data_IF_496354481809
#
_entry.id   IF_496354481809
#
_cell.length_a   1.000
_cell.length_b   1.000
_cell.length_c   1.000
_cell.angle_alpha   90.00
_cell.angle_beta   90.00
_cell.angle_gamma   90.00
#
_symmetry.space_group_name_H-M   'P 1'
#
loop_
_entity.id
_entity.type
_entity.pdbx_description
1 polymer ?
#
# COMPACT_ATOMS: atom_id res chain seq x y z
N UNK A 1 2.94 -43.20 -64.70
CA UNK A 1 2.43 -42.22 -64.05
C UNK A 1 4.19 -41.63 -63.15
N UNK A 2 4.88 -40.66 -63.32
CA UNK A 2 5.94 -40.77 -61.92
C UNK A 2 5.43 -39.56 -61.12
N UNK A 3 5.69 -40.05 -59.87
CA UNK A 3 5.61 -38.68 -58.79
C UNK A 3 6.91 -38.51 -58.75
N UNK A 4 7.01 -37.04 -58.69
CA UNK A 4 8.14 -36.19 -58.59
C UNK A 4 8.56 -35.82 -57.28
N UNK A 5 9.47 -36.37 -56.49
CA UNK A 5 9.50 -36.16 -55.31
C UNK A 5 10.44 -34.65 -55.15
N UNK A 6 9.37 -34.48 -54.20
CA UNK A 6 9.81 -32.46 -53.86
C UNK A 6 10.54 -32.41 -52.01
N UNK A 7 11.78 -33.09 -52.43
CA UNK A 7 13.17 -32.56 -51.69
C UNK A 7 12.81 -31.06 -50.99
N UNK A 8 12.36 -30.81 -49.80
CA UNK A 8 12.33 -29.45 -49.16
C UNK A 8 13.75 -29.53 -48.35
N UNK A 9 14.67 -27.88 -48.40
CA UNK A 9 15.86 -28.35 -47.97
C UNK A 9 15.77 -27.77 -46.80
N UNK A 10 16.56 -29.03 -46.01
CA UNK A 10 16.68 -28.91 -44.51
C UNK A 10 17.06 -27.62 -43.88
N UNK A 11 16.34 -26.71 -43.28
CA UNK A 11 17.07 -25.61 -42.33
C UNK A 11 17.98 -26.23 -41.88
N UNK A 12 19.70 -25.70 -42.29
CA UNK A 12 20.88 -25.64 -41.43
C UNK A 12 20.32 -24.80 -39.86
N UNK A 13 20.72 -25.72 -39.10
CA UNK A 13 20.56 -25.26 -37.67
C UNK A 13 21.90 -24.27 -37.62
N UNK A 14 21.56 -23.09 -37.42
CA UNK A 14 23.10 -21.77 -37.21
C UNK A 14 23.33 -22.15 -35.60
N UNK A 15 24.84 -22.69 -35.54
CA UNK A 15 25.48 -23.12 -34.38
C UNK A 15 25.45 -22.08 -33.43
N UNK A 16 24.79 -22.41 -32.03
CA UNK A 16 24.66 -21.57 -30.70
C UNK A 16 25.96 -20.88 -30.67
N UNK A 17 25.85 -19.30 -30.91
CA UNK A 17 27.11 -18.76 -30.59
C UNK A 17 27.29 -18.99 -29.18
N UNK A 18 28.81 -19.55 -29.46
CA UNK A 18 29.59 -19.48 -28.17
C UNK A 18 29.75 -18.52 -27.88
N UNK A 19 28.85 -18.60 -25.92
CA UNK A 19 29.36 -17.30 -25.09
C UNK A 19 30.44 -17.33 -24.70
N UNK A 20 30.66 -15.76 -25.03
CA UNK A 20 32.13 -15.11 -24.84
C UNK A 20 32.82 -15.26 -23.60
N UNK A 21 33.81 -15.92 -23.24
CA UNK A 21 33.64 -16.23 -21.89
C UNK A 21 35.15 -14.98 -21.67
N UNK A 22 34.44 -13.73 -20.57
CA UNK A 22 35.04 -12.49 -20.63
C UNK A 22 36.08 -13.17 -18.84
N UNK A 23 37.08 -12.65 -18.56
CA UNK A 23 38.08 -12.54 -17.76
C UNK A 23 36.97 -11.56 -16.39
N UNK A 24 36.88 -12.25 -15.40
CA UNK A 24 36.30 -11.70 -14.59
C UNK A 24 36.66 -9.99 -14.01
N UNK A 25 37.71 -9.55 -13.91
CA UNK A 25 38.75 -8.46 -13.93
C UNK A 25 38.43 -7.75 -15.46
N UNK A 26 37.72 -8.03 -16.97
CA UNK A 26 37.86 -7.42 -17.58
C UNK A 26 37.16 -6.34 -17.91
N UNK A 27 37.14 -5.21 -18.76
CA UNK A 27 36.22 -4.23 -18.83
C UNK A 27 34.83 -4.54 -18.89
N UNK A 28 34.96 -5.92 -19.78
CA UNK A 28 33.48 -6.11 -20.54
C UNK A 28 32.92 -6.86 -19.30
N UNK A 29 33.57 -7.49 -18.64
CA UNK A 29 33.07 -8.14 -17.48
C UNK A 29 32.20 -7.20 -16.66
N UNK A 30 33.35 -6.08 -15.97
CA UNK A 30 32.63 -5.19 -15.40
C UNK A 30 31.73 -4.26 -15.41
N UNK A 31 31.72 -4.42 -17.19
CA UNK A 31 30.34 -3.37 -17.54
C UNK A 31 29.02 -4.25 -17.45
N UNK A 32 29.08 -6.03 -17.21
CA UNK A 32 27.89 -6.76 -17.80
C UNK A 32 27.57 -6.85 -15.88
N UNK A 33 28.48 -6.43 -14.55
CA UNK A 33 28.49 -6.55 -13.47
C UNK A 33 27.49 -5.35 -13.25
N UNK A 34 27.90 -4.30 -13.55
CA UNK A 34 27.22 -3.20 -13.57
C UNK A 34 25.75 -2.87 -13.69
N UNK A 35 25.60 -3.51 -15.38
CA UNK A 35 24.40 -3.80 -15.78
C UNK A 35 23.75 -4.36 -14.68
N UNK A 36 23.70 -5.21 -14.62
CA UNK A 36 22.92 -6.38 -13.87
C UNK A 36 22.53 -5.96 -12.56
N UNK A 37 23.69 -5.06 -11.78
CA UNK A 37 23.20 -4.48 -10.83
C UNK A 37 22.51 -3.31 -10.82
N UNK A 38 22.18 -2.86 -11.92
CA UNK A 38 21.19 -1.64 -11.89
C UNK A 38 19.92 -2.57 -12.44
N UNK A 39 20.42 -3.34 -12.86
CA UNK A 39 18.57 -4.16 -12.80
C UNK A 39 18.54 -4.87 -11.67
N UNK A 40 18.83 -4.97 -10.76
CA UNK A 40 18.58 -5.71 -9.38
C UNK A 40 18.23 -4.56 -9.07
N UNK A 41 18.78 -3.63 -8.87
CA UNK A 41 18.11 -2.14 -8.00
C UNK A 41 16.84 -1.70 -8.71
N UNK A 42 16.18 -1.86 -9.65
CA UNK A 42 15.02 -1.64 -10.36
C UNK A 42 14.22 -2.61 -10.27
N UNK A 43 14.40 -3.31 -10.38
CA UNK A 43 13.40 -4.48 -9.63
C UNK A 43 13.40 -4.61 -8.57
N UNK A 44 14.26 -4.66 -7.13
CA UNK A 44 13.88 -4.34 -6.02
C UNK A 44 13.02 -3.16 -5.59
N UNK A 45 13.36 -1.75 -6.27
CA UNK A 45 12.27 -0.94 -6.10
C UNK A 45 11.26 -1.12 -6.34
N UNK A 46 10.89 -1.63 -7.67
CA UNK A 46 9.74 -1.88 -7.84
C UNK A 46 8.75 -2.34 -6.78
N UNK A 47 9.85 -4.01 -7.13
CA UNK A 47 9.15 -4.82 -5.23
C UNK A 47 8.57 -4.32 -4.59
N UNK A 48 9.51 -3.47 -3.60
CA UNK A 48 9.38 -2.33 -2.54
C UNK A 48 8.15 -1.60 -2.73
N UNK A 49 7.96 -0.66 -3.71
CA UNK A 49 6.98 0.07 -4.10
C UNK A 49 5.43 -0.53 -4.57
N UNK A 50 5.79 -1.80 -5.05
CA UNK A 50 4.15 -2.87 -5.09
C UNK A 50 4.05 -2.92 -3.61
N UNK A 51 4.91 -3.52 -2.87
CA UNK A 51 4.44 -3.81 -1.06
C UNK A 51 3.64 -2.50 -0.97
N UNK A 52 4.58 -1.51 -0.88
CA UNK A 52 3.88 -0.43 -0.55
C UNK A 52 2.66 -0.19 -0.52
N UNK A 53 2.07 -0.09 -1.70
CA UNK A 53 1.04 0.32 -2.60
C UNK A 53 0.27 -0.86 -2.02
N UNK A 54 0.53 -1.97 -2.02
CA UNK A 54 -0.29 -3.25 -1.51
C UNK A 54 -0.95 -2.95 -0.14
N UNK A 55 0.33 -2.58 1.29
CA UNK A 55 -0.10 -2.10 2.14
C UNK A 55 -1.45 -1.36 2.61
N UNK A 56 -0.72 -0.47 1.53
CA UNK A 56 -1.86 0.94 1.27
C UNK A 56 -3.46 0.38 1.15
N UNK A 57 -3.64 -0.19 -0.11
CA UNK A 57 -4.27 -0.48 -0.52
C UNK A 57 -5.64 -1.10 0.76
N UNK A 58 -4.65 -2.71 1.08
CA UNK A 58 -5.41 -3.05 2.33
C UNK A 58 -5.84 -2.20 3.20
N UNK A 59 -5.24 -1.54 3.53
CA UNK A 59 -5.18 -0.51 5.16
C UNK A 59 -6.65 0.09 4.31
N UNK A 60 -6.70 1.05 3.14
CA UNK A 60 -7.61 1.81 2.99
C UNK A 60 -8.97 1.17 2.80
N UNK A 61 -8.88 -0.32 2.02
CA UNK A 61 -10.16 -1.24 1.65
C UNK A 61 -11.04 -1.65 3.04
N UNK A 62 -10.27 -2.06 4.27
CA UNK A 62 -10.61 -2.06 5.29
C UNK A 62 -11.88 -0.85 5.52
N UNK A 63 -10.73 0.96 5.19
CA UNK A 63 -11.97 2.26 5.72
C UNK A 63 -12.71 2.36 4.57
N UNK A 64 -12.99 1.81 3.84
CA UNK A 64 -13.53 1.68 2.65
C UNK A 64 -14.86 1.32 3.20
N UNK A 65 -14.97 -0.43 3.68
CA UNK A 65 -15.91 -0.92 3.58
C UNK A 65 -16.56 -0.44 5.12
N UNK A 66 -15.58 0.18 5.95
CA UNK A 66 -16.14 0.25 7.55
C UNK A 66 -17.01 1.54 7.31
N UNK A 67 -17.29 2.27 5.92
CA UNK A 67 -18.50 3.93 5.98
C UNK A 67 -19.61 3.15 5.87
N UNK A 68 -20.51 3.72 6.82
CA UNK A 68 -21.88 2.96 6.64
C UNK A 68 -22.60 3.32 5.03
N UNK A 69 -23.45 2.66 4.71
CA UNK A 69 -23.82 3.07 3.18
C UNK A 69 -24.66 4.27 3.12
N UNK A 70 -25.13 4.57 4.04
CA UNK A 70 -25.97 5.96 3.71
C UNK A 70 -25.46 6.95 4.76
N UNK A 71 -24.20 7.24 5.32
CA UNK A 71 -23.30 7.86 6.07
C UNK A 71 -22.94 9.06 5.04
N UNK A 72 -22.96 10.14 4.31
CA UNK A 72 -22.31 11.07 4.01
C UNK A 72 -20.89 12.02 4.33
N UNK A 73 -20.66 11.57 5.76
CA UNK A 73 -19.06 11.65 6.21
C UNK A 73 -19.29 10.52 7.72
N UNK A 74 -18.10 10.19 8.18
CA UNK A 74 -18.23 9.78 8.93
C UNK A 74 -17.33 10.61 10.69
N UNK A 75 -18.56 10.93 11.65
CA UNK A 75 -17.90 11.42 13.10
C UNK A 75 -16.38 11.18 13.61
N UNK A 76 -16.02 12.20 14.16
CA UNK A 76 -14.24 12.34 14.65
C UNK A 76 -14.36 11.13 15.53
N UNK A 77 -15.29 11.29 16.87
CA UNK A 77 -15.48 10.49 17.50
C UNK A 77 -15.39 8.92 17.05
N UNK A 78 -16.61 8.53 16.12
CA UNK A 78 -16.74 7.44 15.44
C UNK A 78 -15.73 6.91 14.74
N UNK A 79 -14.66 8.11 14.15
CA UNK A 79 -13.51 7.26 13.69
C UNK A 79 -12.53 6.96 14.43
N UNK A 80 -12.67 7.50 15.86
CA UNK A 80 -11.61 7.07 16.55
C UNK A 80 -12.42 5.26 17.10
N UNK A 81 -13.50 5.72 17.05
CA UNK A 81 -14.48 4.12 17.55
C UNK A 81 -13.80 2.98 17.16
N UNK A 82 -14.09 3.47 14.85
CA UNK A 82 -13.59 2.68 14.58
C UNK A 82 -11.59 2.04 14.25
N UNK A 83 -11.05 3.08 14.82
CA UNK A 83 -9.87 2.88 14.49
C UNK A 83 -9.25 1.95 15.71
N UNK A 84 -9.92 2.23 16.84
CA UNK A 84 -9.23 1.80 18.83
C UNK A 84 -9.84 0.33 18.69
N UNK A 85 -11.41 0.44 18.38
CA UNK A 85 -11.90 -0.85 18.52
C UNK A 85 -12.54 -2.11 17.21
N UNK A 86 -11.78 -1.29 16.51
CA UNK A 86 -12.00 -2.49 14.98
C UNK A 86 -10.96 -2.87 14.24
N UNK A 87 -9.86 -1.60 13.96
CA UNK A 87 -8.43 -1.52 13.12
C UNK A 87 -7.74 -2.66 14.27
N UNK A 88 -7.35 -1.67 15.29
CA UNK A 88 -6.60 -1.88 16.26
C UNK A 88 -6.43 -3.85 16.31
N UNK A 89 -7.55 -3.88 16.93
CA UNK A 89 -8.14 -5.18 17.53
C UNK A 89 -8.37 -6.45 16.03
N UNK A 90 -8.25 -6.05 15.09
CA UNK A 90 -8.24 -7.09 14.26
C UNK A 90 -7.46 -8.27 14.28
N UNK A 91 -6.42 -8.27 14.75
CA UNK A 91 -5.33 -9.18 15.50
C UNK A 91 -5.50 -10.13 16.43
N UNK A 92 -6.57 -9.72 17.31
CA UNK A 92 -6.75 -10.13 18.64
C UNK A 92 -7.16 -11.31 18.97
N UNK A 93 -7.99 -12.11 18.18
CA UNK A 93 -8.57 -13.04 17.70
C UNK A 93 -7.42 -13.99 17.29
N UNK A 94 -6.70 -13.51 16.15
CA UNK A 94 -5.77 -14.86 16.00
C UNK A 94 -4.80 -14.51 16.86
N UNK A 95 -3.77 -13.53 17.00
CA UNK A 95 -3.37 -13.81 18.52
C UNK A 95 -3.28 -14.72 19.87
N UNK A 96 -5.00 -14.46 19.81
CA UNK A 96 -5.64 -15.31 21.61
C UNK A 96 -5.24 -16.60 20.81
N UNK A 97 -5.77 -17.27 19.39
CA UNK A 97 -5.52 -18.73 19.09
C UNK A 97 -4.28 -19.08 18.97
N UNK A 98 -3.17 -18.24 18.51
CA UNK A 98 -1.94 -18.37 18.89
C UNK A 98 -1.41 -18.75 19.98
N UNK A 99 -1.83 -17.79 20.97
CA UNK A 99 -1.57 -18.34 22.42
C UNK A 99 -1.96 -19.33 23.24
N UNK A 100 -3.19 -20.04 22.95
CA UNK A 100 -3.86 -20.71 23.25
C UNK A 100 -3.34 -21.97 22.81
N UNK A 101 -2.46 -22.16 21.44
CA UNK A 101 -1.91 -23.27 21.19
C UNK A 101 -0.47 -23.45 21.43
N UNK A 102 -0.22 -22.28 22.03
CA UNK A 102 1.18 -22.61 22.81
C UNK A 102 1.10 -23.66 24.07
N UNK A 103 1.74 -24.84 23.96
CA UNK A 103 1.95 -24.99 25.48
C UNK A 103 2.84 -24.36 26.31
N UNK A 104 2.78 -24.66 28.16
CA UNK A 104 3.45 -23.78 28.45
C UNK A 104 5.18 -24.22 28.41
N UNK A 105 5.80 -23.20 28.84
CA UNK A 105 6.87 -23.00 29.12
C UNK A 105 7.70 -23.16 27.20
N UNK A 106 6.97 -23.35 26.58
CA UNK A 106 7.68 -22.65 24.69
C UNK A 106 7.50 -21.44 24.30
N UNK A 107 8.71 -21.01 24.03
CA UNK A 107 8.83 -19.43 23.48
C UNK A 107 7.74 -19.28 22.08
N UNK A 108 7.27 -18.05 22.24
CA UNK A 108 6.17 -17.53 21.47
C UNK A 108 6.88 -18.33 19.98
N UNK A 109 5.71 -18.12 18.53
CA UNK A 109 6.13 -18.60 17.80
C UNK A 109 6.41 -17.17 16.97
N UNK A 110 7.41 -17.22 15.67
CA UNK A 110 7.27 -16.92 14.71
C UNK A 110 6.35 -15.55 14.42
N UNK A 111 4.94 -16.54 14.07
CA UNK A 111 3.41 -15.78 13.56
C UNK A 111 3.06 -14.91 15.35
N UNK A 112 3.23 -15.10 16.17
CA UNK A 112 2.76 -14.85 17.31
C UNK A 112 3.60 -13.33 18.11
N UNK A 113 4.81 -13.35 17.56
CA UNK A 113 5.61 -12.11 17.81
C UNK A 113 5.67 -11.56 16.88
N UNK A 114 5.11 -11.90 15.37
CA UNK A 114 4.76 -10.83 14.09
C UNK A 114 3.62 -10.02 14.46
N UNK A 115 2.43 -10.71 14.67
CA UNK A 115 1.10 -10.61 15.36
C UNK A 115 1.59 -9.44 16.85
N UNK A 116 2.00 -9.64 17.62
CA UNK A 116 2.97 -8.51 18.46
C UNK A 116 3.33 -7.19 18.55
N UNK A 117 4.19 -7.57 17.43
CA UNK A 117 4.57 -5.96 16.71
C UNK A 117 4.27 -5.44 15.92
N UNK A 118 3.43 -6.43 14.91
CA UNK A 118 2.14 -5.15 14.17
C UNK A 118 0.88 -4.48 15.48
N UNK A 119 0.87 -4.94 16.13
CA UNK A 119 -0.30 -4.31 16.81
C UNK A 119 0.46 -2.93 18.16
N UNK A 120 1.60 -4.19 18.24
CA UNK A 120 2.63 -2.81 19.45
C UNK A 120 2.64 -1.06 18.19
N UNK A 121 3.26 -1.51 17.27
CA UNK A 121 3.74 -0.55 16.20
C UNK A 121 2.36 0.37 15.94
N UNK A 122 1.14 -0.31 15.64
CA UNK A 122 0.16 0.53 15.23
C UNK A 122 -0.41 0.87 16.11
N UNK A 123 -0.83 0.48 17.40
CA UNK A 123 -0.80 1.15 18.80
C UNK A 123 -0.28 2.18 19.01
N UNK A 124 1.27 2.28 19.07
CA UNK A 124 2.16 3.65 18.70
C UNK A 124 1.72 4.67 17.79
N UNK A 125 1.70 4.00 16.58
CA UNK A 125 1.61 5.06 15.57
C UNK A 125 0.02 5.62 16.21
N UNK A 126 -0.94 5.30 16.86
CA UNK A 126 -2.29 5.87 17.03
C UNK A 126 -2.09 6.67 18.05
N UNK A 127 -1.20 5.99 19.20
CA UNK A 127 -0.56 7.09 19.81
C UNK A 127 -0.57 8.19 19.86
N UNK A 128 0.67 8.51 18.76
CA UNK A 128 0.98 9.97 18.44
C UNK A 128 1.04 10.40 16.99
N UNK A 129 -0.09 9.92 16.33
CA UNK A 129 -0.82 10.15 15.20
C UNK A 129 -1.00 9.45 14.26
N UNK A 130 -2.01 8.96 14.00
CA UNK A 130 -1.97 8.35 12.75
C UNK A 130 -2.45 8.74 11.64
N UNK A 131 -1.96 8.82 10.44
CA UNK A 131 -2.53 9.13 8.95
C UNK A 131 -3.58 8.25 8.31
N UNK A 132 -4.95 8.79 8.50
CA UNK A 132 -5.97 8.27 7.93
C UNK A 132 -6.45 8.83 6.64
N UNK A 133 -7.44 8.83 5.69
CA UNK A 133 -8.55 8.94 4.65
C UNK A 133 -9.34 10.16 6.21
N UNK A 134 -9.13 11.05 5.68
CA UNK A 134 -10.51 12.14 6.56
C UNK A 134 -11.96 11.35 6.05
N UNK A 135 -12.29 10.75 7.01
CA UNK A 135 -14.29 10.26 6.36
C UNK A 135 -14.27 11.48 6.99
N UNK A 136 -14.02 12.51 7.62
CA UNK A 136 -14.72 13.83 8.36
C UNK A 136 -15.36 14.94 7.88
N UNK A 137 -14.75 14.58 6.66
CA UNK A 137 -15.25 15.78 5.25
C UNK A 137 -16.53 15.00 4.21
N UNK A 138 -17.33 15.59 4.16
CA UNK A 138 -18.35 14.63 2.93
C UNK A 138 -18.08 14.88 1.39
N UNK A 139 -17.13 15.52 0.92
CA UNK A 139 -16.56 15.80 -0.42
C UNK A 139 -15.67 14.65 -0.36
N UNK A 140 -14.76 14.75 0.69
CA UNK A 140 -13.65 13.60 0.40
C UNK A 140 -14.12 11.60 1.01
N UNK A 141 -15.47 12.18 1.18
CA UNK A 141 -15.99 10.45 1.58
C UNK A 141 -16.77 10.35 0.40
N UNK A 142 -17.57 11.25 -0.53
CA UNK A 142 -18.03 10.63 -1.81
C UNK A 142 -17.21 10.66 -2.73
N UNK A 143 -15.79 10.76 -2.98
CA UNK A 143 -14.62 10.90 -3.36
C UNK A 143 -14.09 9.30 -3.35
N UNK A 144 -13.97 8.93 -2.08
CA UNK A 144 -13.49 7.87 -1.66
C UNK A 144 -13.89 7.12 -2.28
N UNK A 145 -15.39 6.71 -1.89
CA UNK A 145 -16.75 5.67 -2.06
C UNK A 145 -15.95 5.68 -3.69
N UNK A 146 -15.71 6.37 -4.62
CA UNK A 146 -15.54 6.69 -6.28
C UNK A 146 -14.30 5.69 -6.46
N UNK A 147 -13.52 5.52 -4.98
CA UNK A 147 -12.13 4.76 -5.73
C UNK A 147 -12.77 2.34 -5.98
N UNK A 148 -11.62 2.03 -6.71
CA UNK A 148 -11.99 0.88 -7.45
C UNK A 148 -11.18 -0.07 -6.65
N UNK A 149 -11.03 0.04 -4.83
CA UNK A 149 -10.16 -0.54 -4.34
C UNK A 149 -9.04 -1.47 -4.51
N UNK A 150 -8.32 -0.24 -5.27
CA UNK A 150 -7.52 -0.77 -6.45
C UNK A 150 -6.03 -0.49 -6.39
N UNK A 151 -6.55 0.81 -7.12
CA UNK A 151 -6.07 1.86 -7.34
C UNK A 151 -4.98 2.97 -6.50
N UNK A 152 -3.94 2.08 -6.16
CA UNK A 152 -2.90 3.00 -5.14
C UNK A 152 -2.87 4.65 -5.38
N UNK A 153 -2.76 5.19 -6.67
CA UNK A 153 -2.91 5.97 -7.06
C UNK A 153 -3.70 6.71 -7.22
N UNK A 154 -4.80 6.79 -6.94
CA UNK A 154 -6.39 7.66 -6.83
C UNK A 154 -6.17 7.88 -5.28
N UNK A 155 -6.06 6.85 -4.18
CA UNK A 155 -5.35 7.02 -2.92
C UNK A 155 -4.70 8.37 -2.81
N UNK A 156 -3.95 8.48 -3.54
CA UNK A 156 -2.70 10.03 -3.75
C UNK A 156 -3.81 11.18 -3.80
N UNK A 157 -4.77 11.13 -4.03
CA UNK A 157 -5.35 12.53 -4.69
C UNK A 157 -6.56 12.98 -3.84
N UNK A 158 -6.79 12.04 -2.39
CA UNK A 158 -8.11 12.14 -1.32
C UNK A 158 -6.86 12.97 -0.17
N UNK A 159 -8.13 13.30 0.52
CA UNK A 159 -7.53 14.09 1.81
C UNK A 159 -7.62 13.57 2.41
N UNK A 160 -6.45 13.39 3.44
CA UNK A 160 -5.86 13.05 4.70
C UNK A 160 -5.80 14.08 6.18
N UNK A 161 -6.08 13.35 7.58
CA UNK A 161 -6.22 13.83 8.44
C UNK A 161 -5.37 13.01 9.63
N UNK A 162 -4.29 13.21 10.41
CA UNK A 162 -3.80 13.05 11.68
C UNK A 162 -4.93 13.07 12.67
N UNK A 163 -4.43 11.83 13.31
CA UNK A 163 -5.43 11.77 14.56
C UNK A 163 -4.80 11.09 15.56
N UNK A 164 -4.73 11.40 16.81
CA UNK A 164 -4.21 10.77 18.02
C UNK A 164 -4.95 10.14 19.05
N UNK A 165 -4.64 8.86 19.81
CA UNK A 165 -5.94 8.64 21.01
C UNK A 165 -5.67 9.63 22.30
N UNK A 166 -4.32 10.58 22.24
CA UNK A 166 -3.56 11.69 23.12
C UNK A 166 -4.75 12.79 23.30
N UNK A 167 -5.54 12.91 21.96
CA UNK A 167 -5.75 14.02 21.37
C UNK A 167 -7.08 13.80 20.84
N UNK A 168 -8.20 13.30 21.14
CA UNK A 168 -9.17 12.76 19.99
C UNK A 168 -10.48 14.04 19.78
N UNK A 169 -10.37 15.14 20.01
CA UNK A 169 -10.77 16.29 19.84
C UNK A 169 -10.40 16.89 18.46
N UNK A 170 -9.15 16.17 18.43
CA UNK A 170 -8.09 17.02 17.52
C UNK A 170 -7.74 16.75 16.38
N UNK A 171 -7.52 17.39 15.01
CA UNK A 171 -7.18 16.57 13.74
C UNK A 171 -5.90 17.87 13.28
N UNK A 172 -5.17 17.27 12.66
CA UNK A 172 -4.33 17.94 11.81
C UNK A 172 -4.97 17.37 10.36
N UNK A 173 -5.09 18.57 9.06
CA UNK A 173 -4.99 18.15 7.62
C UNK A 173 -3.51 17.73 7.42
N UNK A 174 -3.29 16.73 7.15
CA UNK A 174 -1.57 15.71 6.67
C UNK A 174 -1.92 16.10 5.10
N UNK A 175 -2.08 16.37 4.45
CA UNK A 175 -2.57 16.10 2.89
C UNK A 175 -4.06 16.77 2.56
N UNK A 176 -4.02 17.84 2.07
CA UNK A 176 -5.58 18.99 1.97
C UNK A 176 -6.03 17.89 0.47
N UNK A 177 -5.43 16.72 -0.07
CA UNK A 177 -6.44 16.64 -1.07
C UNK A 177 -5.37 17.24 -2.75
N UNK A 178 -5.40 16.22 -3.54
CA UNK A 178 -4.81 16.76 -4.92
C UNK A 178 -6.41 17.08 -6.21
N UNK A 179 -7.34 16.62 -5.71
CA UNK A 179 -8.62 15.78 -6.66
C UNK A 179 -9.43 17.51 -6.96
N UNK A 180 -9.46 17.96 -8.12
CA UNK A 180 -10.23 19.10 -8.04
C UNK A 180 -11.33 19.72 -7.16
N UNK A 181 -12.62 18.84 -7.47
CA UNK A 181 -13.47 18.94 -6.07
C UNK A 181 -13.33 19.16 -4.77
N UNK A 182 -11.73 18.62 -4.66
CA UNK A 182 -11.25 19.41 -2.93
C UNK A 182 -10.66 20.45 -3.29
N UNK A 183 -10.08 21.02 -4.44
CA UNK A 183 -9.17 22.46 -4.27
C UNK A 183 -10.49 23.32 -4.58
N UNK A 184 -11.71 22.84 -5.53
CA UNK A 184 -12.90 24.02 -5.28
C UNK A 184 -13.48 24.18 -4.31
N UNK A 185 -13.47 23.39 -3.32
CA UNK A 185 -13.82 23.72 -2.08
C UNK A 185 -12.68 24.57 -1.02
N UNK A 186 -12.06 23.95 -0.86
CA UNK A 186 -10.59 24.87 -0.48
C UNK A 186 -10.82 26.68 -0.87
N UNK A 187 -10.93 27.01 -2.24
CA UNK A 187 -11.13 27.77 -2.81
C UNK A 187 -12.10 28.75 -1.61
N UNK A 188 -13.38 28.25 -1.70
CA UNK A 188 -14.30 28.90 -1.69
C UNK A 188 -14.22 29.10 -0.13
N UNK A 189 -13.69 28.32 0.32
CA UNK A 189 -13.40 28.62 2.24
C UNK A 189 -12.55 29.72 2.42
N UNK A 190 -11.40 29.63 1.64
CA UNK A 190 -10.53 31.23 1.50
C UNK A 190 -11.15 32.37 1.00
N UNK A 191 -11.61 32.22 -0.17
CA UNK A 191 -12.43 33.28 -0.52
C UNK A 191 -13.43 34.53 0.83
N UNK A 192 -14.31 33.43 1.87
CA UNK A 192 -15.38 34.05 2.07
C UNK A 192 -14.46 34.58 3.16
N UNK A 193 -13.01 34.49 3.73
CA UNK A 193 -12.56 35.35 4.96
C UNK A 193 -12.30 36.92 4.95
N UNK A 194 -12.33 37.16 3.27
CA UNK A 194 -11.58 38.18 2.69
C UNK A 194 -12.47 39.66 2.92
N UNK A 195 -14.09 39.62 3.20
CA UNK A 195 -15.15 40.19 2.84
C UNK A 195 -15.86 40.81 4.16
N UNK A 196 -14.93 40.78 5.09
CA UNK A 196 -15.52 41.24 6.89
C UNK A 196 -14.82 42.05 7.17
#
# INVERSE_FOLDING_TARGET
MAPTDSSKPKKKKQPAKKEKIFHPESRKAGQLARTALRKHKLVDAATKRSRKNFALVDKFTFFFHSIPPDADYLPLDELHVLISDVWLARHDTELQTEKAQRRPGRPASMREGQLELIKQSELEEYRTGIEVVDLTHPVNVTLFRRWDEKDAAFLDLLRYIRISSTTPEKFVVSRPGRHSTLKEVQKQDDGTMDTS
#
